data_IF_869200114059
#
_entry.id   IF_869200114059
#
_cell.length_a   1.000
_cell.length_b   1.000
_cell.length_c   1.000
_cell.angle_alpha   90.00
_cell.angle_beta   90.00
_cell.angle_gamma   90.00
#
_symmetry.space_group_name_H-M   'P 1'
#
loop_
_entity.id
_entity.type
_entity.pdbx_description
1 polymer ?
#
# COMPACT_ATOMS: atom_id res chain seq x y z
N UNK A 1 -10.44 -8.06 8.22
CA UNK A 1 -9.41 -7.53 8.56
C UNK A 1 -7.90 -8.39 7.88
N UNK A 2 -7.84 -9.86 8.34
CA UNK A 2 -6.52 -11.09 7.94
C UNK A 2 -6.24 -10.63 6.13
N UNK A 3 -7.68 -11.36 5.57
CA UNK A 3 -7.41 -11.43 4.01
C UNK A 3 -7.43 -9.79 3.38
N UNK A 4 -7.65 -8.67 4.07
CA UNK A 4 -7.56 -7.51 3.70
C UNK A 4 -6.46 -7.41 3.34
N UNK A 5 -5.32 -7.65 4.51
CA UNK A 5 -3.91 -7.09 4.81
C UNK A 5 -3.33 -8.22 4.24
N UNK A 6 -3.78 -9.64 3.82
CA UNK A 6 -3.12 -10.69 2.73
C UNK A 6 -3.25 -10.11 1.15
N UNK A 7 -3.91 -9.25 1.23
CA UNK A 7 -4.33 -8.79 -0.01
C UNK A 7 -3.50 -7.51 -0.78
N UNK A 8 -3.13 -7.16 0.58
CA UNK A 8 -2.19 -5.87 0.54
C UNK A 8 -0.45 -6.97 -0.18
N UNK A 9 0.07 -7.65 0.84
CA UNK A 9 1.42 -7.93 1.04
C UNK A 9 1.56 -9.42 1.47
N UNK A 10 2.08 -10.69 1.36
CA UNK A 10 2.41 -11.61 2.09
C UNK A 10 3.23 -10.91 3.44
N UNK A 11 3.90 -10.24 3.85
CA UNK A 11 4.58 -10.01 4.82
C UNK A 11 3.00 -9.06 5.54
N UNK A 12 2.01 -8.41 4.86
CA UNK A 12 1.15 -7.73 6.25
C UNK A 12 0.51 -8.94 6.66
N UNK A 13 -0.07 -9.71 6.00
CA UNK A 13 -1.12 -10.95 5.88
C UNK A 13 -0.34 -11.52 6.88
N UNK A 14 0.73 -12.36 7.24
CA UNK A 14 1.64 -12.84 8.29
C UNK A 14 2.10 -12.09 9.86
N UNK A 15 2.33 -10.86 9.30
CA UNK A 15 2.46 -9.91 10.29
C UNK A 15 0.63 -9.62 11.10
N UNK A 16 0.17 -9.44 10.57
CA UNK A 16 -1.34 -9.52 11.18
C UNK A 16 -1.73 -10.96 12.02
N UNK A 17 -1.71 -12.06 11.11
CA UNK A 17 -1.83 -12.83 11.53
C UNK A 17 -1.13 -13.55 12.98
N UNK A 18 0.13 -13.29 12.84
CA UNK A 18 1.09 -13.57 13.76
C UNK A 18 0.29 -12.56 15.39
N UNK A 19 0.12 -11.38 14.95
CA UNK A 19 -0.27 -10.46 16.19
C UNK A 19 -1.04 -11.19 16.94
N UNK A 20 -2.25 -11.72 15.77
CA UNK A 20 -3.72 -12.27 16.43
C UNK A 20 -3.87 -13.51 17.12
N UNK A 21 -2.45 -14.40 16.95
CA UNK A 21 -2.18 -15.32 17.40
C UNK A 21 -1.88 -14.92 18.99
N UNK A 22 -1.04 -13.63 18.91
CA UNK A 22 0.23 -13.37 20.14
C UNK A 22 -0.64 -12.98 21.12
N UNK A 23 -1.53 -12.10 20.35
CA UNK A 23 -2.41 -11.08 21.59
C UNK A 23 -4.21 -10.71 21.63
N UNK A 24 -4.26 -12.17 20.70
CA UNK A 24 -5.83 -12.07 20.82
C UNK A 24 -6.58 -11.99 22.39
N UNK A 25 -7.33 -11.01 21.88
CA UNK A 25 -7.90 -11.05 23.74
C UNK A 25 -7.79 -9.67 24.45
N UNK A 26 -6.15 -9.03 23.51
CA UNK A 26 -5.74 -7.55 24.10
C UNK A 26 -6.39 -6.35 23.51
N UNK A 27 -7.40 -6.54 23.83
CA UNK A 27 -8.58 -4.99 23.26
C UNK A 27 -7.33 -4.03 22.66
N UNK A 28 -6.47 -3.60 23.20
CA UNK A 28 -5.83 -2.07 22.57
C UNK A 28 -4.73 -2.94 21.89
N UNK A 29 -4.58 -3.88 21.68
CA UNK A 29 -3.10 -4.61 20.88
C UNK A 29 -4.22 -4.64 19.56
N UNK A 30 -5.30 -5.10 19.88
CA UNK A 30 -6.30 -4.84 18.68
C UNK A 30 -6.88 -3.70 18.15
N UNK A 31 -6.93 -2.68 18.61
CA UNK A 31 -7.21 -1.21 18.36
C UNK A 31 -6.23 -1.06 17.39
N UNK A 32 -4.95 -1.12 17.98
CA UNK A 32 -3.94 -0.61 17.49
C UNK A 32 -3.29 -1.72 15.66
N UNK A 33 -4.49 -2.76 15.21
CA UNK A 33 -4.50 -3.34 14.33
C UNK A 33 -5.31 -2.64 13.50
N UNK A 34 -6.46 -2.05 14.35
CA UNK A 34 -7.55 -1.33 13.28
C UNK A 34 -7.48 -0.25 13.22
N UNK A 35 -6.75 0.67 14.27
CA UNK A 35 -6.36 1.94 13.88
C UNK A 35 -5.70 2.59 12.79
N UNK A 36 -4.80 1.28 12.16
CA UNK A 36 -4.22 1.62 10.98
C UNK A 36 -5.30 1.75 9.63
N UNK A 37 -6.66 1.49 9.86
CA UNK A 37 -7.13 1.46 8.85
C UNK A 37 -8.01 2.46 8.71
N UNK A 38 -8.30 3.96 8.09
CA UNK A 38 -9.29 4.49 7.88
C UNK A 38 -10.69 3.79 7.71
N UNK A 39 -11.58 3.10 7.77
CA UNK A 39 -12.29 2.44 7.34
C UNK A 39 -13.35 2.60 8.74
N UNK A 40 -14.34 3.43 9.01
CA UNK A 40 -15.39 4.00 9.96
C UNK A 40 -16.04 2.91 10.00
N UNK A 41 -16.27 1.43 9.23
CA UNK A 41 -17.08 0.85 9.51
C UNK A 41 -16.67 -0.56 10.62
N UNK A 42 -15.61 -0.87 11.15
CA UNK A 42 -15.49 -1.58 12.01
C UNK A 42 -15.75 -1.76 13.29
N UNK A 43 -16.83 -1.66 13.64
CA UNK A 43 -17.46 -1.66 14.71
C UNK A 43 -16.72 -2.35 16.02
N UNK A 44 -15.98 -2.20 16.90
CA UNK A 44 -15.40 -2.68 17.97
C UNK A 44 -16.55 -3.49 18.66
N UNK A 45 -16.93 -4.64 17.89
CA UNK A 45 -17.75 -5.45 18.57
C UNK A 45 -16.79 -6.63 19.10
N UNK A 46 -16.80 -6.72 20.45
CA UNK A 46 -16.13 -8.05 21.79
C UNK A 46 -15.78 -8.71 21.07
N UNK A 47 -14.68 -8.82 20.76
CA UNK A 47 -14.16 -9.99 20.41
C UNK A 47 -13.97 -10.97 20.83
N UNK A 48 -14.62 -12.37 20.54
CA UNK A 48 -14.53 -13.51 21.33
C UNK A 48 -13.22 -14.12 21.12
N UNK A 49 -13.03 -15.00 22.21
CA UNK A 49 -12.11 -15.87 21.49
C UNK A 49 -11.88 -16.87 20.98
N UNK A 50 -10.29 -17.15 20.13
CA UNK A 50 -10.40 -17.77 19.52
C UNK A 50 -10.76 -19.27 19.53
N UNK A 51 -11.07 -19.96 19.09
CA UNK A 51 -10.54 -21.35 19.18
C UNK A 51 -9.68 -22.44 19.12
N UNK A 52 -9.42 -23.27 19.85
CA UNK A 52 -8.43 -24.05 19.28
C UNK A 52 -7.87 -24.46 17.96
N UNK A 53 -8.91 -24.73 17.39
CA UNK A 53 -9.08 -24.69 15.96
C UNK A 53 -8.85 -23.51 14.82
N UNK A 54 -9.04 -22.59 15.46
CA UNK A 54 -9.06 -21.07 14.59
C UNK A 54 -7.41 -20.69 14.93
N UNK A 55 -7.33 -21.34 16.21
CA UNK A 55 -5.69 -21.00 16.41
C UNK A 55 -4.65 -21.98 15.66
N UNK A 56 -4.89 -23.15 15.27
CA UNK A 56 -4.48 -24.20 14.58
C UNK A 56 -4.53 -23.50 13.24
N UNK A 57 -5.30 -22.62 12.72
CA UNK A 57 -5.47 -23.04 11.07
C UNK A 57 -4.75 -21.07 10.71
N UNK A 58 -4.84 -20.26 12.29
CA UNK A 58 -3.73 -19.46 12.40
C UNK A 58 -2.44 -19.46 12.10
N UNK A 59 -2.31 -20.77 12.92
CA UNK A 59 -0.09 -21.29 12.64
C UNK A 59 -0.18 -21.45 11.34
N UNK A 60 -1.03 -22.35 10.75
CA UNK A 60 -1.10 -23.35 9.41
C UNK A 60 -0.75 -21.74 8.55
N UNK A 61 -1.48 -20.85 8.57
CA UNK A 61 -1.11 -19.72 7.88
C UNK A 61 0.00 -19.26 7.80
N UNK A 62 0.19 -18.72 9.35
CA UNK A 62 1.70 -18.00 9.52
C UNK A 62 2.66 -18.48 8.74
N UNK A 63 2.75 -19.89 9.02
CA UNK A 63 3.85 -21.07 8.42
C UNK A 63 3.64 -20.91 7.22
N UNK A 64 2.85 -21.09 6.16
CA UNK A 64 2.73 -20.99 4.76
C UNK A 64 2.73 -19.47 4.22
N UNK A 65 2.59 -18.36 4.94
CA UNK A 65 3.36 -17.41 4.44
C UNK A 65 4.47 -17.05 5.20
N UNK A 66 5.39 -17.13 5.77
CA UNK A 66 6.58 -17.45 6.07
C UNK A 66 7.73 -18.30 5.07
N UNK A 67 6.92 -18.96 4.53
CA UNK A 67 7.79 -20.52 3.66
C UNK A 67 7.37 -19.33 2.08
N UNK A 68 7.00 -18.50 1.87
CA UNK A 68 6.41 -17.33 0.14
C UNK A 68 6.88 -16.25 0.77
N UNK A 69 7.47 -15.59 1.60
CA UNK A 69 7.65 -14.21 1.84
C UNK A 69 8.73 -13.50 1.11
N UNK A 70 9.78 -14.71 0.29
CA UNK A 70 10.67 -14.21 -0.79
C UNK A 70 10.03 -14.15 -2.34
N UNK A 71 8.94 -14.98 -2.48
CA UNK A 71 8.71 -15.07 -3.54
C UNK A 71 7.10 -13.91 -3.77
N UNK A 72 7.01 -13.33 -2.96
CA UNK A 72 6.12 -12.29 -3.32
C UNK A 72 5.91 -11.50 -4.91
N UNK A 73 4.68 -12.03 -5.58
CA UNK A 73 4.55 -11.91 -7.31
C UNK A 73 4.79 -10.31 -7.50
N UNK A 74 4.20 -9.49 -6.40
CA UNK A 74 3.75 -7.74 -6.76
C UNK A 74 5.26 -7.21 -6.28
N UNK A 75 6.89 -7.74 -5.58
CA UNK A 75 7.69 -7.56 -5.57
C UNK A 75 7.90 -7.36 -7.10
N UNK A 76 8.14 -8.51 -7.55
CA UNK A 76 8.91 -8.57 -8.83
C UNK A 76 8.37 -7.92 -9.90
N UNK A 77 6.79 -7.35 -10.28
CA UNK A 77 5.73 -6.91 -10.64
C UNK A 77 6.75 -5.18 -10.39
N UNK A 78 6.75 -5.34 -9.53
CA UNK A 78 7.26 -3.45 -8.87
C UNK A 78 8.56 -3.44 -9.45
N UNK A 79 9.02 -4.37 -9.49
CA UNK A 79 10.99 -3.88 -9.35
C UNK A 79 11.30 -3.86 -11.34
N UNK A 80 9.79 -5.05 -12.28
CA UNK A 80 9.73 -4.81 -14.25
C UNK A 80 9.79 -3.31 -13.86
N UNK A 81 8.52 -2.75 -13.49
CA UNK A 81 7.83 -1.27 -13.86
C UNK A 81 9.23 -0.21 -13.70
N UNK A 82 9.52 -0.21 -12.12
CA UNK A 82 10.70 0.26 -11.90
C UNK A 82 11.87 0.46 -12.74
N UNK A 83 12.38 -0.56 -13.01
CA UNK A 83 13.78 -0.91 -13.58
C UNK A 83 13.96 -1.16 -15.23
N UNK A 84 12.96 -1.98 -15.85
CA UNK A 84 12.50 -2.30 -17.05
C UNK A 84 11.73 -1.47 -17.80
N UNK A 85 10.71 -0.99 -17.15
CA UNK A 85 9.82 -0.22 -17.96
C UNK A 85 10.00 1.49 -17.28
N UNK A 86 11.42 2.08 -16.44
CA UNK A 86 12.04 2.88 -16.69
C UNK A 86 11.23 4.63 -15.65
N UNK A 87 10.77 3.66 -14.81
CA UNK A 87 9.51 4.47 -13.69
C UNK A 87 10.34 5.06 -12.90
N UNK A 88 10.88 4.68 -12.35
CA UNK A 88 12.18 5.47 -11.22
C UNK A 88 12.76 6.46 -12.80
N UNK A 89 12.88 6.78 -13.24
CA UNK A 89 13.60 7.69 -14.21
C UNK A 89 12.56 8.90 -14.15
N UNK A 90 11.46 8.17 -14.21
CA UNK A 90 10.12 9.12 -14.92
C UNK A 90 9.59 9.46 -13.11
N UNK A 91 9.71 9.26 -12.19
CA UNK A 91 9.93 9.28 -10.68
C UNK A 91 8.61 8.62 -10.48
N UNK A 92 8.20 8.06 -9.38
CA UNK A 92 7.54 7.16 -9.29
C UNK A 92 6.82 7.02 -7.57
N UNK A 93 5.67 7.00 -7.49
CA UNK A 93 4.80 6.89 -5.95
C UNK A 93 4.31 5.68 -6.59
N UNK A 94 4.55 4.46 -4.75
CA UNK A 94 3.73 3.60 -4.49
C UNK A 94 2.83 3.71 -3.58
N UNK A 95 1.68 3.36 -3.81
CA UNK A 95 0.52 3.29 -2.74
C UNK A 95 0.47 2.01 -1.81
N UNK A 96 0.45 2.27 -0.26
CA UNK A 96 0.01 0.97 0.19
C UNK A 96 -1.36 1.45 1.10
N UNK A 97 -2.32 0.74 1.55
CA UNK A 97 -3.13 1.22 2.71
C UNK A 97 -2.46 1.06 3.84
N UNK A 98 -1.61 -0.23 3.81
CA UNK A 98 -0.59 -0.51 5.18
C UNK A 98 0.55 -0.29 5.21
N UNK A 99 1.60 0.28 6.38
CA UNK A 99 2.55 0.22 6.26
C UNK A 99 3.96 -0.57 6.70
N UNK A 100 3.29 -1.73 7.27
CA UNK A 100 4.28 -3.11 7.04
C UNK A 100 4.08 -3.06 5.67
N UNK A 101 3.45 -3.14 4.45
CA UNK A 101 3.63 -3.48 3.45
C UNK A 101 4.71 -2.62 2.59
N UNK A 102 4.22 -1.03 2.60
CA UNK A 102 5.07 0.14 2.38
C UNK A 102 6.31 -0.46 2.89
N UNK A 103 6.91 -0.12 4.15
CA UNK A 103 8.25 -0.57 4.71
C UNK A 103 9.10 -1.83 4.35
N UNK A 104 7.99 -2.72 4.34
CA UNK A 104 8.79 -4.23 3.45
C UNK A 104 9.20 -3.64 2.29
N UNK A 105 8.49 -3.14 1.30
CA UNK A 105 8.77 -3.03 -0.10
C UNK A 105 9.93 -2.27 -0.26
N UNK A 106 9.67 -1.00 0.26
CA UNK A 106 11.66 0.03 0.56
C UNK A 106 12.48 -1.25 0.79
N UNK A 107 12.16 -1.65 2.06
CA UNK A 107 13.79 -2.25 2.23
C UNK A 107 13.82 -3.11 1.89
N UNK A 108 13.54 -4.14 1.10
CA UNK A 108 13.76 -5.24 0.58
C UNK A 108 14.24 -4.61 -1.34
N UNK A 109 13.61 -3.30 -1.49
CA UNK A 109 13.97 -2.85 -2.70
C UNK A 109 15.29 -2.21 -2.78
N UNK A 110 15.68 -1.48 -1.07
CA UNK A 110 17.07 -0.83 -1.07
C UNK A 110 18.12 -1.76 -0.37
N UNK A 111 17.88 -2.93 -0.45
CA UNK A 111 18.68 -4.13 -0.11
C UNK A 111 19.15 -4.79 -1.44
N UNK A 112 17.94 -4.88 -2.61
CA UNK A 112 18.27 -5.62 -3.46
C UNK A 112 18.56 -4.83 -5.02
N UNK A 113 17.62 -4.46 -5.24
CA UNK A 113 17.64 -3.57 -6.88
C UNK A 113 18.50 -2.37 -6.53
N UNK A 114 18.01 -1.68 -5.52
CA UNK A 114 17.85 0.07 -5.50
C UNK A 114 19.10 0.56 -4.25
N UNK A 115 19.96 -0.18 -4.27
CA UNK A 115 21.35 0.09 -3.05
C UNK A 115 21.60 1.43 -2.98
N UNK A 116 21.82 1.81 -3.97
CA UNK A 116 22.36 3.53 -3.93
C UNK A 116 21.30 4.39 -3.94
N UNK A 117 19.73 3.84 -4.07
CA UNK A 117 18.73 4.89 -4.43
C UNK A 117 18.48 5.14 -3.25
N UNK A 118 18.04 6.30 -2.65
CA UNK A 118 16.99 6.97 -1.59
C UNK A 118 15.76 6.82 -1.92
N UNK A 119 14.53 5.81 -1.14
CA UNK A 119 13.48 5.60 -0.92
C UNK A 119 12.89 6.11 0.40
N UNK A 120 11.79 7.23 -0.45
CA UNK A 120 11.34 7.65 0.56
C UNK A 120 10.13 6.89 0.98
N UNK A 121 9.80 6.96 2.62
CA UNK A 121 8.63 6.23 3.07
C UNK A 121 7.58 7.41 3.44
N UNK A 122 6.70 7.49 3.16
CA UNK A 122 5.55 8.70 3.62
C UNK A 122 4.38 8.31 4.52
N UNK A 123 4.46 8.08 5.81
CA UNK A 123 3.96 7.73 6.49
C UNK A 123 3.00 8.53 7.63
N UNK A 124 1.92 7.97 8.10
CA UNK A 124 1.63 8.48 9.66
C UNK A 124 2.03 8.29 10.27
N UNK A 125 1.94 9.03 11.57
CA UNK A 125 2.53 8.43 13.71
C UNK A 125 3.83 8.74 13.43
N UNK A 126 4.45 9.79 12.74
CA UNK A 126 6.41 9.82 13.03
C UNK A 126 6.97 8.72 11.98
N UNK A 127 6.40 8.17 11.44
CA UNK A 127 6.70 6.83 10.73
C UNK A 127 7.53 7.19 9.24
N UNK A 128 7.55 8.51 8.99
CA UNK A 128 8.52 8.97 8.03
C UNK A 128 9.93 9.31 7.65
N UNK A 129 10.57 8.82 6.77
CA UNK A 129 11.88 8.70 6.66
C UNK A 129 12.29 8.29 5.17
N UNK A 130 13.84 7.95 4.90
CA UNK A 130 14.55 7.34 4.03
C UNK A 130 15.07 6.58 4.10
N UNK A 131 14.75 5.20 3.34
CA UNK A 131 15.14 3.61 3.51
C UNK A 131 16.22 4.03 2.53
N UNK A 132 17.65 3.56 2.69
CA UNK A 132 18.75 3.38 1.93
C UNK A 132 19.99 2.31 2.15
N UNK A 133 20.66 1.80 1.64
CA UNK A 133 21.46 0.39 1.61
C UNK A 133 20.54 -0.44 2.83
N UNK A 134 18.99 -0.64 2.88
CA UNK A 134 18.30 -1.05 4.22
C UNK A 134 18.32 -0.51 5.42
N UNK A 135 19.16 0.11 5.30
CA UNK A 135 19.10 1.46 6.75
C UNK A 135 18.02 2.32 6.45
N UNK A 136 16.83 2.60 7.29
CA UNK A 136 15.65 3.31 8.07
C UNK A 136 16.36 4.61 8.65
N UNK A 137 16.39 6.20 7.95
CA UNK A 137 16.71 7.13 8.85
C UNK A 137 15.39 7.88 8.64
N UNK A 138 14.84 8.21 10.01
CA UNK A 138 13.94 8.96 10.03
C UNK A 138 13.81 10.63 9.32
N UNK A 139 12.63 10.95 8.50
CA UNK A 139 12.63 12.65 7.98
C UNK A 139 11.68 12.63 8.72
N UNK A 140 11.19 14.57 8.38
CA UNK A 140 10.20 14.53 8.46
C UNK A 140 9.66 14.80 7.16
N UNK A 141 8.04 15.15 7.42
CA UNK A 141 6.89 14.90 5.90
C UNK A 141 7.56 15.68 5.15
N UNK A 142 7.66 17.20 5.68
CA UNK A 142 8.29 18.70 5.00
C UNK A 142 9.45 18.31 4.12
N UNK A 143 10.58 17.60 4.92
CA UNK A 143 12.00 17.50 4.21
C UNK A 143 11.66 16.61 3.13
N UNK A 144 10.90 15.48 2.90
CA UNK A 144 10.90 14.19 1.96
C UNK A 144 10.06 15.34 0.68
N UNK A 145 8.72 16.27 0.57
CA UNK A 145 8.17 16.94 -0.03
C UNK A 145 9.02 17.63 -0.47
N UNK A 146 10.07 17.93 0.03
CA UNK A 146 11.27 19.29 -0.43
C UNK A 146 11.77 18.83 -1.54
N UNK A 147 12.74 17.26 -1.04
CA UNK A 147 13.21 16.07 -1.72
C UNK A 147 13.03 15.79 -3.10
N UNK A 148 11.40 15.45 -3.33
CA UNK A 148 10.94 14.88 -4.18
C UNK A 148 10.84 16.37 -5.23
N UNK A 149 10.34 17.49 -4.99
CA UNK A 149 10.34 18.84 -5.22
C UNK A 149 11.44 19.25 -6.10
N UNK A 150 12.52 18.66 -5.66
CA UNK A 150 13.94 19.02 -6.19
C UNK A 150 14.29 17.99 -7.17
N UNK A 151 13.46 17.11 -6.90
CA UNK A 151 14.23 15.90 -7.84
C UNK A 151 15.23 15.10 -7.18
N UNK A 152 15.72 15.07 -5.60
CA UNK A 152 16.57 14.35 -5.45
C UNK A 152 16.06 13.20 -4.54
N UNK A 153 14.76 12.92 -4.47
CA UNK A 153 13.70 11.92 -4.48
C UNK A 153 13.21 11.19 -4.98
N UNK A 154 13.18 10.38 -6.07
CA UNK A 154 12.68 9.83 -7.03
C UNK A 154 11.74 8.44 -7.00
N UNK A 155 11.34 7.98 -5.76
CA UNK A 155 10.66 6.96 -5.37
C UNK A 155 10.61 7.35 -3.67
N UNK A 156 8.79 7.20 -4.14
CA UNK A 156 8.32 7.38 -2.79
C UNK A 156 6.87 6.49 -2.60
N UNK A 157 7.52 5.76 -1.61
CA UNK A 157 6.28 4.60 -1.02
C UNK A 157 5.48 5.13 0.10
N UNK A 158 4.19 5.46 -0.24
CA UNK A 158 2.90 6.26 1.24
C UNK A 158 2.28 5.55 1.40
N UNK A 159 1.67 5.81 2.28
CA UNK A 159 0.39 5.32 3.01
C UNK A 159 -1.13 6.10 3.08
N UNK A 160 -2.20 5.19 2.93
CA UNK A 160 -3.29 6.51 2.45
C UNK A 160 -3.59 7.19 3.45
N UNK A 161 -3.52 7.51 5.04
CA UNK A 161 -3.34 8.25 5.76
C UNK A 161 -2.38 9.26 5.89
N UNK A 162 -1.04 9.29 4.84
CA UNK A 162 -0.18 10.23 4.88
C UNK A 162 -0.40 10.66 3.53
N UNK A 163 -1.18 10.28 2.60
CA UNK A 163 -1.18 11.06 1.14
C UNK A 163 -2.21 12.68 1.02
N UNK A 164 -2.75 12.60 2.35
CA UNK A 164 -3.30 14.28 2.65
C UNK A 164 -1.83 15.14 2.32
N UNK A 165 -2.72 16.50 1.69
CA UNK A 165 -1.29 17.90 1.39
C UNK A 165 0.33 17.60 0.51
N UNK A 166 0.10 15.71 0.04
CA UNK A 166 0.98 15.71 -0.92
C UNK A 166 0.89 16.67 -2.03
N UNK A 167 1.97 17.08 -2.85
CA UNK A 167 2.07 17.72 -4.16
C UNK A 167 3.33 17.04 -4.75
N UNK A 168 2.83 16.05 -5.66
CA UNK A 168 3.43 15.10 -6.26
C UNK A 168 3.48 15.27 -7.99
N UNK A 169 3.76 16.57 -8.22
CA UNK A 169 3.56 17.33 -10.02
C UNK A 169 4.63 16.67 -10.76
N UNK A 170 5.92 16.09 -9.79
CA UNK A 170 7.15 15.94 -10.58
C UNK A 170 7.34 14.56 -10.57
N UNK A 171 6.44 13.45 -10.21
CA UNK A 171 6.37 12.23 -10.08
C UNK A 171 5.43 11.58 -11.14
N UNK A 172 5.83 11.45 -12.46
CA UNK A 172 4.89 10.67 -13.57
C UNK A 172 4.37 9.37 -13.48
N UNK A 173 4.47 8.79 -12.34
CA UNK A 173 3.99 7.25 -12.40
C UNK A 173 3.53 7.02 -10.75
N UNK A 174 2.15 6.21 -11.16
CA UNK A 174 1.89 6.00 -9.00
C UNK A 174 1.44 3.90 -9.83
N UNK A 175 2.44 3.42 -8.95
CA UNK A 175 1.36 1.94 -8.48
C UNK A 175 0.83 1.73 -7.11
N UNK A 176 -0.10 1.38 -7.42
CA UNK A 176 -1.38 0.71 -5.88
C UNK A 176 -0.58 -0.10 -5.94
N UNK A 177 -0.47 -0.65 -4.81
CA UNK A 177 0.28 -1.94 -4.43
C UNK A 177 -0.70 -2.78 -3.78
N UNK A 178 -1.87 -2.23 -3.20
CA UNK A 178 -3.28 -2.63 -3.00
C UNK A 178 -3.84 -1.82 -3.40
N UNK A 179 -5.46 -2.35 -3.45
CA UNK A 179 -6.48 -1.39 -4.18
C UNK A 179 -7.71 -0.88 -2.53
N UNK A 180 -7.67 0.27 -2.45
CA UNK A 180 -8.67 0.39 -1.12
C UNK A 180 -10.20 -0.10 -1.96
N UNK A 181 -10.79 -0.46 -1.07
CA UNK A 181 -12.06 -0.97 -1.01
C UNK A 181 -13.01 0.44 -1.43
N UNK A 182 -12.99 1.31 -1.05
CA UNK A 182 -13.76 2.47 -1.42
C UNK A 182 -12.71 3.41 -3.14
N UNK A 183 -13.37 3.11 -3.44
CA UNK A 183 -13.14 3.64 -5.09
C UNK A 183 -12.71 5.28 -4.94
N UNK A 184 -13.13 5.90 -3.79
CA UNK A 184 -13.03 7.60 -3.59
C UNK A 184 -11.59 7.73 -3.19
N UNK A 185 -11.20 6.94 -2.49
CA UNK A 185 -9.62 6.70 -2.27
C UNK A 185 -8.70 6.72 -3.58
N UNK A 186 -9.12 5.87 -4.54
CA UNK A 186 -8.19 5.89 -5.35
C UNK A 186 -8.09 7.04 -6.55
N UNK A 187 -8.93 7.47 -6.74
CA UNK A 187 -9.40 8.94 -7.01
C UNK A 187 -8.55 10.04 -6.68
N UNK A 188 -8.46 9.77 -5.10
CA UNK A 188 -7.73 10.65 -4.29
C UNK A 188 -5.92 10.53 -4.07
N UNK A 189 -5.57 8.92 -4.72
CA UNK A 189 -4.22 8.79 -5.06
C UNK A 189 -4.18 9.45 -6.62
N UNK A 190 -4.78 9.06 -6.86
CA UNK A 190 -4.56 9.86 -8.74
C UNK A 190 -4.08 11.28 -8.87
N UNK A 191 -5.23 12.13 -7.66
CA UNK A 191 -5.40 13.21 -7.75
C UNK A 191 -4.14 13.93 -7.11
N UNK A 192 -3.24 12.95 -6.19
CA UNK A 192 -1.80 13.70 -6.06
C UNK A 192 -0.99 13.52 -6.90
N UNK A 193 -0.93 13.39 -8.16
CA UNK A 193 -0.18 13.20 -9.05
C UNK A 193 -0.56 13.96 -10.42
N UNK A 194 -2.11 13.95 -10.91
CA UNK A 194 -2.66 14.62 -11.67
C UNK A 194 -3.14 15.79 -11.10
N UNK A 195 -2.22 16.84 -11.43
CA UNK A 195 -2.63 18.34 -10.98
C UNK A 195 -2.24 19.44 -11.61
N UNK A 196 -2.92 20.36 -11.67
CA UNK A 196 -2.43 21.46 -12.58
C UNK A 196 -1.12 22.22 -12.03
N UNK A 197 0.22 22.19 -12.85
CA UNK A 197 1.38 22.16 -12.78
C UNK A 197 2.09 20.53 -12.63
N UNK A 198 1.52 19.69 -13.36
CA UNK A 198 1.96 18.32 -14.04
C UNK A 198 2.99 18.41 -14.97
N UNK A 199 4.20 18.15 -14.48
CA UNK A 199 4.90 18.24 -15.48
C UNK A 199 5.49 17.61 -16.84
N UNK A 200 4.35 16.59 -16.87
CA UNK A 200 4.42 15.41 -17.64
C UNK A 200 2.66 15.84 -18.42
N UNK A 201 2.75 15.33 -19.68
CA UNK A 201 1.54 15.11 -20.46
C UNK A 201 0.64 13.57 -20.17
N UNK A 202 1.37 13.34 -19.36
CA UNK A 202 0.23 12.00 -19.20
C UNK A 202 1.18 11.01 -18.08
N UNK A 203 -0.27 10.72 -16.86
CA UNK A 203 0.50 9.99 -16.01
C UNK A 203 0.18 8.41 -16.26
N UNK A 204 1.25 7.73 -15.58
CA UNK A 204 0.83 6.07 -15.74
C UNK A 204 0.41 5.78 -14.60
N UNK A 205 -0.72 4.91 -14.55
CA UNK A 205 -1.18 4.17 -12.81
C UNK A 205 -1.18 2.46 -13.14
N UNK A 206 -0.58 2.11 -12.24
CA UNK A 206 -0.50 0.43 -12.21
C UNK A 206 -1.10 0.18 -10.77
N UNK A 207 -2.06 -0.67 -10.99
CA UNK A 207 -2.95 -1.23 -9.83
C UNK A 207 -2.49 -2.71 -10.23
N UNK A 208 -2.05 -3.09 -8.81
CA UNK A 208 -1.84 -4.59 -7.89
C UNK A 208 -2.47 -5.03 -7.74
N UNK A 209 -2.95 -6.49 -7.91
CA UNK A 209 -3.93 -7.41 -7.01
C UNK A 209 -3.67 -8.63 -7.08
N UNK A 210 -3.70 -9.83 -6.15
CA UNK A 210 -3.26 -11.14 -6.48
C UNK A 210 -4.97 -11.67 -7.50
N UNK A 211 -4.79 -12.37 -8.04
CA UNK A 211 -5.54 -12.91 -8.95
C UNK A 211 -6.68 -13.91 -7.68
N UNK A 212 -8.03 -13.83 -7.79
CA UNK A 212 -8.87 -14.88 -6.80
C UNK A 212 -8.86 -14.43 -5.56
N UNK A 213 -8.33 -13.02 -5.20
CA UNK A 213 -8.55 -12.72 -3.74
C UNK A 213 -9.17 -12.01 -3.16
N UNK A 214 -9.50 -11.75 -2.04
CA UNK A 214 -11.01 -10.79 -2.09
C UNK A 214 -10.86 -9.10 -2.27
N UNK A 215 -9.82 -8.74 -2.38
CA UNK A 215 -9.38 -7.48 -3.53
C UNK A 215 -10.09 -7.64 -4.79
N UNK A 216 -9.85 -8.41 -5.63
CA UNK A 216 -10.00 -9.07 -6.89
C UNK A 216 -11.43 -9.31 -7.50
N UNK A 217 -11.98 -10.15 -6.31
CA UNK A 217 -13.40 -9.87 -6.59
C UNK A 217 -14.50 -8.88 -6.24
N UNK A 218 -13.96 -7.63 -5.34
CA UNK A 218 -14.10 -6.46 -4.84
C UNK A 218 -14.24 -5.67 -5.75
N UNK A 219 -12.91 -5.65 -6.81
CA UNK A 219 -12.57 -4.59 -7.60
C UNK A 219 -13.54 -5.28 -8.82
N UNK A 220 -13.87 -6.43 -8.81
CA UNK A 220 -14.63 -7.23 -10.45
C UNK A 220 -16.17 -6.26 -10.20
N UNK A 221 -16.57 -6.57 -8.67
CA UNK A 221 -17.97 -6.22 -8.73
C UNK A 221 -18.00 -4.46 -8.54
N UNK A 222 -17.20 -3.85 -8.24
CA UNK A 222 -17.49 -2.50 -8.26
C UNK A 222 -17.09 -1.59 -9.63
N UNK A 223 -16.22 -2.61 -10.53
CA UNK A 223 -16.21 -2.31 -12.04
C UNK A 223 -17.82 -2.64 -13.06
N UNK A 224 -17.99 -3.66 -12.04
CA UNK A 224 -19.44 -4.31 -13.10
C UNK A 224 -20.27 -3.01 -12.60
N UNK A 225 -20.39 -3.16 -11.56
CA UNK A 225 -21.56 -1.64 -10.72
C UNK A 225 -21.41 -0.50 -11.61
N UNK A 226 -19.87 0.17 -11.79
CA UNK A 226 -19.83 1.78 -12.57
C UNK A 226 -20.09 1.80 -13.59
N UNK A 227 -19.59 -0.03 -14.32
CA UNK A 227 -20.44 -0.22 -15.91
C UNK A 227 -21.94 0.24 -16.07
N UNK A 228 -22.23 -0.64 -14.92
CA UNK A 228 -23.77 -0.43 -15.04
C UNK A 228 -24.57 0.89 -15.05
N UNK A 229 -23.68 1.84 -13.89
CA UNK A 229 -24.48 3.04 -13.52
C UNK A 229 -24.10 4.03 -14.74
N UNK A 230 -23.00 3.72 -15.51
CA UNK A 230 -22.39 4.06 -16.84
C UNK A 230 -23.47 3.98 -17.77
N UNK A 231 -23.98 2.45 -18.08
CA UNK A 231 -25.17 2.26 -19.17
C UNK A 231 -26.24 2.69 -18.98
N UNK A 232 -26.55 3.16 -17.43
CA UNK A 232 -28.21 4.01 -17.18
C UNK A 232 -28.13 5.40 -17.41
N UNK A 233 -27.07 5.97 -16.98
CA UNK A 233 -27.24 7.53 -16.82
C UNK A 233 -26.30 8.08 -18.05
N UNK A 234 -25.76 7.56 -18.68
CA UNK A 234 -25.02 8.01 -19.79
C UNK A 234 -23.46 8.41 -19.10
N UNK A 235 -22.82 9.59 -19.84
CA UNK A 235 -21.48 9.73 -19.18
C UNK A 235 -21.31 10.08 -17.60
N UNK A 236 -20.56 9.58 -16.99
CA UNK A 236 -20.82 10.19 -15.94
C UNK A 236 -19.63 11.43 -15.49
N UNK A 237 -20.19 12.46 -15.22
CA UNK A 237 -19.14 13.66 -15.42
C UNK A 237 -18.06 13.69 -15.15
N UNK A 238 -16.57 13.78 -15.65
CA UNK A 238 -15.15 13.42 -15.44
C UNK A 238 -14.78 14.37 -13.65
#
# INVERSE_FOLDING_TARGET
>A
LLLRRMGSSIIAGRNTAQKMLNEWGNDEAMEGILGEEDDDSIESSSMRDITPAERTELELTVAALNDNMSADPKYKIVVEYLMQKKWLELGCIIFSQYYDSAYWLAEELSKNELKSEAIGIYAGNNRSGIMLDGYFQRKERDTLKQMVRSGELRLLIGTDAASEGLNLQRLGTLINLDLPWNPTKLEQRKGRIQRIGQTRETVDVLNLRYRGSVEDRVHQLLSSRLESIRDMFGQIPD
#
